data_IF_279259763859
#
_entry.id   IF_279259763859
#
_cell.length_a   1.000
_cell.length_b   1.000
_cell.length_c   1.000
_cell.angle_alpha   90.00
_cell.angle_beta   90.00
_cell.angle_gamma   90.00
#
_symmetry.space_group_name_H-M   'P 1'
#
loop_
_entity.id
_entity.type
_entity.pdbx_description
1 polymer ?
#
# COMPACT_ATOMS: atom_id res chain seq x y z
N UNK A 1 -11.59 12.12 -13.72
CA UNK A 1 -10.63 12.58 -12.43
C UNK A 1 -9.52 12.01 -12.09
N UNK A 2 -8.46 11.89 -12.30
CA UNK A 2 -6.70 11.31 -12.00
C UNK A 2 -7.11 10.08 -10.77
N UNK A 3 -6.23 9.04 -11.23
CA UNK A 3 -5.94 8.28 -10.14
C UNK A 3 -4.28 8.20 -9.64
N UNK A 4 -4.37 8.20 -8.26
CA UNK A 4 -2.77 8.79 -7.25
C UNK A 4 -2.68 7.26 -7.23
N UNK A 5 -1.44 7.61 -6.62
CA UNK A 5 -0.98 6.27 -6.06
C UNK A 5 -0.72 6.70 -4.63
N UNK A 6 -1.21 5.99 -3.54
CA UNK A 6 -1.47 6.21 -1.99
C UNK A 6 -0.75 5.18 -1.75
N UNK A 7 0.19 5.06 -0.57
CA UNK A 7 0.87 4.27 0.06
C UNK A 7 0.16 4.10 1.17
N UNK A 8 0.06 2.83 1.40
CA UNK A 8 -0.20 2.18 2.34
C UNK A 8 0.88 2.05 3.77
N UNK A 9 0.74 2.74 4.80
CA UNK A 9 1.83 2.81 6.19
C UNK A 9 1.25 2.54 6.87
N UNK A 10 0.18 1.60 7.32
CA UNK A 10 -0.16 0.76 8.54
C UNK A 10 0.61 -0.92 8.02
N UNK A 11 1.00 -1.17 8.46
CA UNK A 11 1.30 -2.57 8.76
C UNK A 11 2.47 -2.75 7.57
N UNK A 12 2.62 -1.71 7.12
CA UNK A 12 4.02 -1.46 6.18
C UNK A 12 4.89 -1.72 6.53
N UNK A 13 6.56 -1.56 5.84
CA UNK A 13 7.66 -1.38 5.93
C UNK A 13 8.45 0.16 6.16
N UNK A 14 6.90 0.92 6.75
CA UNK A 14 7.52 2.71 6.62
C UNK A 14 8.44 2.79 7.93
N UNK A 15 8.79 3.70 8.17
CA UNK A 15 9.62 4.09 9.45
C UNK A 15 9.60 5.47 9.62
N UNK A 16 10.35 6.19 10.59
CA UNK A 16 10.01 7.31 11.32
C UNK A 16 11.26 8.08 9.87
N UNK A 17 10.60 8.77 9.17
CA UNK A 17 11.48 9.87 7.81
C UNK A 17 11.09 8.41 6.67
N UNK A 18 10.81 7.31 6.72
CA UNK A 18 11.12 6.57 5.60
C UNK A 18 9.75 5.88 4.91
N UNK A 19 9.41 6.40 3.20
CA UNK A 19 8.26 5.98 3.02
C UNK A 19 7.98 4.22 2.52
N UNK A 20 6.58 3.88 2.90
CA UNK A 20 6.58 2.54 2.35
C UNK A 20 7.45 2.21 1.48
N UNK A 21 7.47 1.25 0.89
CA UNK A 21 8.02 0.35 -0.02
C UNK A 21 6.74 0.10 -1.35
N UNK A 22 6.88 0.39 -2.56
CA UNK A 22 5.95 0.97 -3.68
C UNK A 22 5.09 -0.42 -3.65
N UNK A 23 5.15 -1.43 -3.03
CA UNK A 23 4.17 -3.18 -2.94
C UNK A 23 3.43 -2.54 -2.04
N UNK A 24 3.45 -1.75 -1.35
CA UNK A 24 2.20 -1.00 0.00
C UNK A 24 1.63 -0.07 -0.93
N UNK A 25 1.19 -0.46 -1.91
CA UNK A 25 0.95 0.88 -2.51
C UNK A 25 -1.19 0.03 -3.00
N UNK A 26 -1.62 1.33 -3.21
CA UNK A 26 -3.50 1.01 -3.98
C UNK A 26 -3.46 2.08 -4.80
N UNK A 27 -5.00 1.96 -5.78
CA UNK A 27 -4.95 3.24 -6.61
C UNK A 27 -6.26 3.85 -5.70
N UNK A 28 -5.92 5.40 -5.77
CA UNK A 28 -7.65 5.76 -5.17
C UNK A 28 -7.42 7.40 -6.26
N UNK A 29 -8.44 7.55 -6.51
CA UNK A 29 -8.92 9.18 -7.21
C UNK A 29 -8.65 9.91 -6.07
N UNK A 30 -8.82 10.95 -6.76
CA UNK A 30 -7.89 12.61 -5.88
C UNK A 30 -9.09 12.12 -4.67
N UNK A 31 -10.02 12.17 -4.76
CA UNK A 31 -11.12 12.53 -3.66
C UNK A 31 -10.84 11.63 -2.31
N UNK A 32 -11.05 10.07 -3.06
CA UNK A 32 -10.39 9.64 -2.09
C UNK A 32 -9.16 9.41 -1.23
N UNK A 33 -8.56 9.54 -2.31
CA UNK A 33 -6.88 10.15 -1.35
C UNK A 33 -6.97 10.98 -0.02
N UNK A 34 -7.49 12.48 -0.56
CA UNK A 34 -7.42 13.35 0.24
C UNK A 34 -8.46 12.43 1.33
N UNK A 35 -9.28 12.15 1.64
CA UNK A 35 -10.01 11.95 2.23
C UNK A 35 -9.50 10.45 3.32
N UNK A 36 -8.78 9.80 2.53
CA UNK A 36 -7.71 8.51 3.12
C UNK A 36 -6.88 9.50 4.57
N UNK A 37 -6.00 10.70 3.69
CA UNK A 37 -5.16 10.99 4.77
C UNK A 37 -6.01 11.72 5.30
N UNK A 38 -7.42 12.23 5.53
CA UNK A 38 -8.49 13.29 6.31
C UNK A 38 -8.41 12.11 7.88
N UNK A 39 -8.89 10.82 7.48
CA UNK A 39 -9.36 9.87 8.79
C UNK A 39 -8.99 8.74 8.89
N UNK A 40 -7.44 9.12 8.45
CA UNK A 40 -6.86 7.67 8.18
C UNK A 40 -6.90 6.43 7.73
N UNK A 41 -6.26 5.28 7.74
CA UNK A 41 -5.87 4.07 6.86
C UNK A 41 -7.53 2.95 7.31
N UNK A 42 -7.55 3.34 8.67
CA UNK A 42 -8.64 2.38 9.98
C UNK A 42 -9.76 2.73 9.32
N UNK A 43 -10.24 3.52 9.24
CA UNK A 43 -11.92 4.26 9.22
C UNK A 43 -12.14 4.40 7.74
N UNK A 44 -10.55 4.51 6.78
CA UNK A 44 -11.38 4.46 5.61
C UNK A 44 -11.69 3.62 5.12
N UNK A 45 -10.97 2.21 5.68
CA UNK A 45 -11.10 0.48 4.94
C UNK A 45 -12.60 0.22 5.52
N UNK A 46 -13.01 0.77 6.63
CA UNK A 46 -14.21 0.34 7.43
C UNK A 46 -15.43 0.95 6.65
N UNK A 47 -15.06 2.42 5.89
CA UNK A 47 -15.90 3.33 5.40
C UNK A 47 -16.81 2.70 4.26
N UNK A 48 -15.65 2.41 3.14
CA UNK A 48 -15.70 1.88 2.00
C UNK A 48 -15.55 0.39 2.08
N UNK A 49 -15.53 -0.06 3.21
CA UNK A 49 -15.06 -1.79 2.86
C UNK A 49 -14.49 -2.76 2.23
N UNK A 50 -13.09 -2.22 2.16
CA UNK A 50 -11.78 -2.51 1.28
C UNK A 50 -11.06 -3.12 2.62
N UNK A 51 -9.90 -3.66 1.84
CA UNK A 51 -8.84 -4.32 2.56
C UNK A 51 -7.65 -3.73 1.63
N UNK A 52 -6.86 -2.81 2.65
CA UNK A 52 -5.27 -1.87 1.82
C UNK A 52 -4.01 -3.12 1.22
N UNK A 53 -3.96 -3.90 2.42
CA UNK A 53 -3.24 -5.15 2.32
C UNK A 53 -3.67 -6.15 1.31
N UNK A 54 -4.80 -6.48 1.38
CA UNK A 54 -5.57 -7.61 0.24
C UNK A 54 -5.21 -6.62 -1.17
N UNK A 55 -5.51 -5.54 -1.33
CA UNK A 55 -5.29 -4.70 -2.86
C UNK A 55 -4.20 -4.54 -3.23
N UNK A 56 -3.02 -4.06 -2.17
CA UNK A 56 -1.90 -3.84 -2.29
C UNK A 56 -1.25 -5.70 -2.77
N UNK A 57 -1.52 -6.28 -2.19
CA UNK A 57 -0.53 -7.84 -2.62
C UNK A 57 -1.15 -8.35 -3.78
N UNK A 58 -2.80 -7.64 -4.35
CA UNK A 58 -3.29 -8.25 -5.72
C UNK A 58 -2.13 -7.49 -6.40
N UNK A 59 -2.15 -5.97 -6.26
CA UNK A 59 -1.15 -5.34 -7.25
C UNK A 59 0.55 -5.39 -7.12
N UNK A 60 0.98 -5.99 -5.91
CA UNK A 60 2.48 -6.54 -5.96
C UNK A 60 2.54 -7.75 -6.96
N UNK A 61 0.99 -8.63 -6.70
CA UNK A 61 0.98 -9.82 -7.96
C UNK A 61 1.07 -9.73 -9.11
N UNK A 62 0.15 -9.01 -9.04
CA UNK A 62 0.08 -8.08 -11.48
C UNK A 62 0.95 -7.89 -11.37
N UNK A 63 1.81 -6.88 -10.93
CA UNK A 63 3.29 -5.76 -11.31
C UNK A 63 3.85 -6.56 -12.29
N UNK A 64 4.27 -6.16 -13.53
CA UNK A 64 5.40 -6.84 -14.23
C UNK A 64 6.87 -7.38 -13.30
N UNK A 65 6.88 -6.23 -12.03
CA UNK A 65 8.55 -6.53 -11.19
C UNK A 65 7.85 -7.14 -9.94
N UNK A 66 6.61 -8.29 -10.21
CA UNK A 66 6.19 -9.34 -8.92
C UNK A 66 7.55 -10.49 -8.65
N UNK A 67 8.21 -10.79 -9.73
CA UNK A 67 9.31 -11.43 -9.08
C UNK A 67 10.31 -11.02 -7.99
N UNK A 68 10.62 -9.86 -8.71
CA UNK A 68 11.78 -9.26 -8.01
C UNK A 68 11.16 -8.74 -6.65
N UNK A 69 10.04 -8.41 -6.64
CA UNK A 69 9.29 -7.56 -5.20
C UNK A 69 9.48 -8.98 -4.37
N UNK A 70 8.65 -10.26 -4.75
CA UNK A 70 8.82 -11.16 -4.27
C UNK A 70 9.81 -11.60 -3.58
N UNK A 71 11.21 -11.75 -4.48
CA UNK A 71 12.69 -11.99 -3.85
C UNK A 71 12.65 -10.52 -2.79
N UNK A 72 12.70 -9.72 -2.97
CA UNK A 72 13.04 -8.73 -2.28
C UNK A 72 11.73 -8.65 -0.75
N UNK A 73 11.11 -9.21 -0.82
CA UNK A 73 10.30 -9.27 0.10
C UNK A 73 11.13 -10.55 1.41
N UNK A 74 11.68 -11.95 0.36
CA UNK A 74 11.88 -12.78 1.19
C UNK A 74 13.01 -12.15 2.16
N UNK A 75 13.91 -11.51 1.06
CA UNK A 75 15.08 -11.57 1.66
C UNK A 75 14.95 -10.31 2.90
N UNK A 76 14.06 -9.27 2.96
CA UNK A 76 13.59 -8.25 4.04
C UNK A 76 12.96 -9.31 5.14
N UNK A 77 12.53 -10.04 4.75
CA UNK A 77 11.72 -10.84 6.14
C UNK A 77 12.63 -11.49 6.74
N UNK A 78 13.70 -11.95 6.12
CA UNK A 78 14.87 -13.05 6.62
C UNK A 78 15.64 -12.28 7.32
N UNK A 79 15.76 -11.20 7.55
CA UNK A 79 16.65 -10.31 7.92
C UNK A 79 16.40 -9.99 9.80
N UNK A 80 16.66 -11.19 10.53
CA UNK A 80 16.27 -11.03 12.05
C UNK A 80 17.63 -10.69 12.86
#
# INVERSE_FOLDING_TARGET
MPIEVAHVRGGSDAGMGRKPSDWFTVSLCRDHHAEQHRIGEGPFERLHGIDFHALAAEFATASPKAAEIRIEQMERRNVC
#
